data_IF_169943174391
#
_entry.id   IF_169943174391
#
_cell.length_a   1.000
_cell.length_b   1.000
_cell.length_c   1.000
_cell.angle_alpha   90.00
_cell.angle_beta   90.00
_cell.angle_gamma   90.00
#
_symmetry.space_group_name_H-M   'P 1'
#
loop_
_entity.id
_entity.type
_entity.pdbx_description
1 polymer ?
#
# COMPACT_ATOMS: atom_id res chain seq x y z
N UNK A 1 -18.14 21.13 -4.68
CA UNK A 1 -16.93 19.82 -5.26
C UNK A 1 -16.69 19.75 -6.61
N UNK A 2 -15.76 19.17 -7.07
CA UNK A 2 -16.04 18.69 -8.31
C UNK A 2 -15.73 17.26 -8.23
N UNK A 3 -16.91 16.39 -9.04
CA UNK A 3 -17.27 14.94 -9.01
C UNK A 3 -16.53 14.28 -9.80
N UNK A 4 -15.31 13.46 -9.50
CA UNK A 4 -14.35 12.46 -10.11
C UNK A 4 -15.14 11.24 -10.47
N UNK A 5 -15.23 10.57 -11.27
CA UNK A 5 -15.47 9.51 -11.69
C UNK A 5 -13.79 8.88 -12.72
N UNK A 6 -13.35 7.65 -12.17
CA UNK A 6 -12.31 7.09 -12.56
C UNK A 6 -13.04 5.90 -14.01
N UNK A 7 -12.42 6.07 -14.92
CA UNK A 7 -12.84 5.43 -16.58
C UNK A 7 -12.21 4.39 -16.61
N UNK A 8 -10.86 4.45 -16.53
CA UNK A 8 -9.71 3.07 -16.65
C UNK A 8 -8.31 3.69 -16.26
N UNK A 9 -7.84 2.78 -16.16
CA UNK A 9 -6.50 2.79 -15.62
C UNK A 9 -5.42 1.69 -16.16
N UNK A 10 -3.93 2.13 -15.93
CA UNK A 10 -3.09 1.26 -16.38
C UNK A 10 -1.97 1.44 -15.63
N UNK A 11 -1.09 0.80 -15.82
CA UNK A 11 0.35 1.02 -14.64
C UNK A 11 0.86 2.52 -14.29
N UNK A 12 0.24 3.49 -15.58
CA UNK A 12 1.77 4.68 -16.16
C UNK A 12 0.03 5.71 -16.02
N UNK A 13 -1.07 5.19 -16.36
CA UNK A 13 -2.12 6.13 -16.98
C UNK A 13 -3.35 6.02 -16.12
N UNK A 14 -3.97 6.97 -15.85
CA UNK A 14 -5.45 7.09 -15.64
C UNK A 14 -6.72 7.72 -16.28
N UNK A 15 -7.35 7.18 -16.78
CA UNK A 15 -8.50 7.44 -17.53
C UNK A 15 -9.51 8.08 -16.85
N UNK A 16 -9.92 9.70 -16.76
CA UNK A 16 -10.72 9.96 -15.76
C UNK A 16 -11.83 11.08 -16.42
N UNK A 17 -13.16 11.02 -15.92
CA UNK A 17 -13.71 12.66 -15.94
C UNK A 17 -14.35 13.21 -14.71
N UNK A 18 -14.36 14.36 -15.11
CA UNK A 18 -14.41 15.45 -14.08
C UNK A 18 -16.06 16.32 -14.37
N UNK A 19 -17.01 16.23 -13.52
CA UNK A 19 -17.60 17.57 -13.50
C UNK A 19 -17.98 18.40 -12.18
N UNK A 20 -17.72 19.78 -12.53
CA UNK A 20 -17.58 20.27 -11.36
C UNK A 20 -19.72 20.47 -11.38
N UNK A 21 -19.85 20.77 -9.47
CA UNK A 21 -21.21 21.78 -9.13
C UNK A 21 -21.12 23.24 -9.49
N UNK A 22 -22.37 24.03 -9.71
CA UNK A 22 -22.39 25.22 -10.03
C UNK A 22 -21.34 25.97 -9.30
N UNK A 23 -21.22 25.59 -8.34
CA UNK A 23 -20.79 26.44 -7.07
C UNK A 23 -19.07 26.59 -6.91
N UNK A 24 -18.70 25.72 -8.02
CA UNK A 24 -17.28 24.89 -8.37
C UNK A 24 -16.23 25.67 -9.07
N UNK A 25 -15.65 26.78 -9.75
CA UNK A 25 -15.75 27.52 -10.29
C UNK A 25 -14.32 27.06 -11.12
N UNK A 26 -13.06 26.82 -10.09
CA UNK A 26 -12.09 25.51 -10.44
C UNK A 26 -11.59 24.14 -9.23
N UNK A 27 -10.86 23.50 -10.16
CA UNK A 27 -10.40 22.27 -9.32
C UNK A 27 -9.16 21.76 -9.28
N UNK A 28 -8.36 21.36 -8.07
CA UNK A 28 -7.13 20.23 -8.56
C UNK A 28 -7.29 18.81 -8.62
N UNK A 29 -6.58 17.98 -8.60
CA UNK A 29 -6.59 16.73 -9.00
C UNK A 29 -5.08 16.09 -8.27
N UNK A 30 -5.74 15.03 -7.31
CA UNK A 30 -4.30 14.43 -6.88
C UNK A 30 -4.64 13.03 -6.73
N UNK A 31 -3.42 11.84 -7.23
CA UNK A 31 -3.57 10.37 -6.88
C UNK A 31 -2.47 10.22 -5.70
N UNK A 32 -3.15 9.45 -4.90
CA UNK A 32 -2.16 9.00 -3.48
C UNK A 32 -2.53 7.79 -3.16
N UNK A 33 -1.72 6.81 -2.73
CA UNK A 33 -2.02 5.75 -2.26
C UNK A 33 -3.37 5.44 -0.92
N UNK A 34 -3.64 4.90 -1.00
CA UNK A 34 -4.99 5.49 -0.17
C UNK A 34 -4.44 5.29 1.65
N UNK A 35 -3.69 4.73 1.46
CA UNK A 35 -2.78 4.41 3.03
C UNK A 35 -2.20 5.94 3.76
N UNK A 36 -1.55 6.46 2.54
CA UNK A 36 -1.44 8.05 2.55
C UNK A 36 -2.03 9.59 3.39
N UNK A 37 -3.26 8.59 2.52
CA UNK A 37 -4.57 9.63 2.47
C UNK A 37 -5.39 9.66 4.14
N UNK A 38 -5.28 8.19 4.56
CA UNK A 38 -6.18 7.90 5.60
C UNK A 38 -5.82 8.37 7.19
N UNK A 39 -4.79 8.97 7.07
CA UNK A 39 -4.32 9.94 8.50
C UNK A 39 -4.98 11.49 8.20
N UNK A 40 -5.51 11.80 7.26
CA UNK A 40 -5.92 13.35 6.70
C UNK A 40 -7.99 13.33 7.15
N UNK A 41 -8.09 14.41 8.08
CA UNK A 41 -9.71 14.69 8.25
C UNK A 41 -10.26 15.33 6.81
N UNK A 42 -11.12 15.18 6.55
CA UNK A 42 -11.85 15.82 5.02
C UNK A 42 -11.19 17.07 5.05
N UNK A 43 -10.94 18.15 5.99
CA UNK A 43 -11.02 19.54 5.77
C UNK A 43 -9.09 19.34 5.62
N UNK A 44 -8.26 18.76 6.29
CA UNK A 44 -6.92 18.37 6.69
C UNK A 44 -6.43 17.94 5.19
N UNK A 45 -7.61 17.26 4.06
CA UNK A 45 -7.26 16.69 3.49
C UNK A 45 -7.24 18.12 2.55
N UNK A 46 -8.69 18.65 2.26
CA UNK A 46 -8.59 19.57 1.06
C UNK A 46 -7.14 20.46 0.65
N UNK A 47 -6.92 21.10 2.09
CA UNK A 47 -5.53 21.63 2.38
C UNK A 47 -4.63 20.71 1.70
N UNK A 48 -4.36 19.64 2.39
CA UNK A 48 -2.73 18.55 1.82
C UNK A 48 -3.22 18.82 0.18
N UNK A 49 -4.11 18.20 -0.43
CA UNK A 49 -4.24 18.57 -1.96
C UNK A 49 -3.89 19.53 -2.58
N UNK A 50 -3.98 20.78 -1.98
CA UNK A 50 -4.42 22.27 -2.45
C UNK A 50 -2.57 22.29 -2.68
N UNK A 51 -2.05 22.02 -1.67
CA UNK A 51 -0.80 21.92 -1.29
C UNK A 51 0.26 21.50 -2.24
N UNK A 52 0.21 19.90 -2.50
CA UNK A 52 0.76 18.98 -3.46
C UNK A 52 0.39 19.12 -4.73
N UNK A 53 -0.66 19.95 -4.97
CA UNK A 53 -1.07 19.77 -6.72
C UNK A 53 -0.94 21.07 -7.09
N UNK A 54 -0.03 21.45 -8.15
CA UNK A 54 0.29 23.16 -8.54
C UNK A 54 -0.69 22.92 -9.37
N UNK A 55 -1.57 22.38 -10.02
CA UNK A 55 -2.17 23.22 -11.19
C UNK A 55 -3.75 23.20 -11.17
N UNK A 56 -4.41 24.08 -11.50
CA UNK A 56 -5.77 24.19 -11.23
C UNK A 56 -7.05 24.49 -12.34
N UNK A 57 -7.57 23.41 -12.79
CA UNK A 57 -8.29 23.65 -14.08
C UNK A 57 -9.88 24.17 -13.62
N UNK A 58 -10.49 24.67 -14.64
CA UNK A 58 -11.66 25.82 -14.82
C UNK A 58 -12.24 24.88 -15.72
N UNK A 59 -12.11 23.55 -16.29
CA UNK A 59 -13.32 23.15 -17.25
C UNK A 59 -13.69 21.89 -16.74
N UNK A 60 -14.90 21.07 -17.03
CA UNK A 60 -15.28 19.94 -17.42
C UNK A 60 -14.42 19.07 -17.74
N UNK A 61 -14.21 17.57 -17.37
CA UNK A 61 -13.28 16.42 -18.94
C UNK A 61 -14.54 15.37 -18.60
N UNK A 62 -14.58 15.35 -19.77
CA UNK A 62 -15.38 14.07 -20.25
C UNK A 62 -14.54 12.82 -19.98
N UNK A 63 -13.09 13.18 -20.65
CA UNK A 63 -11.99 12.26 -20.46
C UNK A 63 -11.16 13.03 -20.50
N UNK A 64 -10.11 13.02 -19.38
CA UNK A 64 -8.69 13.19 -19.40
C UNK A 64 -8.11 11.81 -18.86
N UNK A 65 -7.08 12.07 -19.71
CA UNK A 65 -5.60 11.38 -19.06
C UNK A 65 -4.46 11.83 -18.31
N UNK A 66 -4.67 11.17 -17.26
CA UNK A 66 -3.16 11.81 -15.86
C UNK A 66 -2.09 10.88 -16.78
N UNK A 67 -1.24 11.13 -16.89
CA UNK A 67 0.12 10.23 -17.90
C UNK A 67 1.15 10.75 -16.46
N UNK A 68 2.24 9.62 -16.46
CA UNK A 68 4.19 9.90 -15.26
C UNK A 68 2.97 9.18 -13.88
N UNK A 69 1.83 8.57 -13.59
CA UNK A 69 1.74 8.36 -12.61
C UNK A 69 1.97 6.57 -12.36
N UNK A 70 3.01 6.99 -11.16
CA UNK A 70 3.59 5.93 -11.04
C UNK A 70 2.83 4.52 -10.13
N UNK A 71 1.63 3.87 -10.29
CA UNK A 71 0.89 2.92 -9.67
C UNK A 71 1.88 1.71 -9.60
N UNK A 72 1.92 1.77 -8.48
CA UNK A 72 2.52 0.01 -7.59
C UNK A 72 1.59 -0.55 -8.01
N UNK A 73 1.80 -2.27 -8.11
CA UNK A 73 0.77 -3.57 -8.40
C UNK A 73 0.78 -3.27 -7.04
N UNK A 74 -0.85 -4.06 -7.13
CA UNK A 74 -1.22 -4.72 -5.51
C UNK A 74 -2.02 -3.36 -4.59
N UNK A 75 -1.55 -2.27 -4.55
CA UNK A 75 -2.01 -0.96 -4.38
C UNK A 75 -3.28 -0.48 -4.40
N UNK A 76 -3.75 0.19 -3.13
CA UNK A 76 -5.20 0.69 -3.23
C UNK A 76 -4.90 2.05 -3.45
N UNK A 77 -4.92 2.90 -4.13
CA UNK A 77 -5.25 4.24 -4.56
C UNK A 77 -6.09 5.34 -4.72
N UNK A 78 -6.26 6.54 -4.23
CA UNK A 78 -7.26 7.47 -4.48
C UNK A 78 -7.40 8.13 -5.35
N UNK A 79 -8.06 8.34 -6.14
CA UNK A 79 -8.07 9.89 -6.73
C UNK A 79 -8.81 10.58 -6.15
N UNK A 80 -8.07 12.20 -5.86
CA UNK A 80 -8.86 13.10 -5.10
C UNK A 80 -9.41 14.51 -5.77
N UNK A 81 -10.20 15.39 -5.75
CA UNK A 81 -10.44 16.40 -6.29
C UNK A 81 -10.75 17.35 -5.21
N UNK A 82 -9.88 18.82 -5.23
CA UNK A 82 -10.56 19.52 -4.37
C UNK A 82 -10.85 20.76 -5.16
N UNK A 83 -12.35 21.73 -5.05
CA UNK A 83 -12.87 22.08 -5.73
C UNK A 83 -12.33 23.88 -4.89
N UNK A 84 -12.50 25.01 -5.94
CA UNK A 84 -12.87 26.06 -5.38
C UNK A 84 -13.68 27.17 -5.44
N UNK A 85 -14.57 27.86 -4.81
CA UNK A 85 -15.37 28.56 -5.18
C UNK A 85 -15.25 29.50 -5.52
N UNK A 86 -15.70 30.87 -5.90
CA UNK A 86 -15.77 31.96 -6.73
C UNK A 86 -14.44 33.41 -6.01
N UNK A 87 -14.67 32.55 -4.47
CA UNK A 87 -13.84 33.45 -3.70
C UNK A 87 -11.91 33.06 -3.60
N UNK A 88 -12.35 31.78 -4.11
CA UNK A 88 -11.04 31.10 -3.87
C UNK A 88 -10.95 30.55 -2.69
N UNK A 89 -12.06 29.84 -2.50
CA UNK A 89 -12.45 28.93 -0.94
C UNK A 89 -12.52 27.80 -1.40
N UNK A 90 -11.73 26.72 -1.00
CA UNK A 90 -11.70 25.28 -0.94
C UNK A 90 -13.05 24.94 -0.43
N UNK A 91 -13.47 24.33 -1.24
CA UNK A 91 -14.63 23.39 -1.27
C UNK A 91 -14.73 21.92 -0.69
N UNK A 92 -15.89 20.95 -0.94
CA UNK A 92 -15.49 19.57 -0.74
C UNK A 92 -14.32 19.03 -1.55
N UNK A 93 -14.16 18.10 -1.15
CA UNK A 93 -13.23 16.83 -1.43
C UNK A 93 -14.21 15.73 -1.96
N UNK A 94 -13.71 15.13 -3.16
CA UNK A 94 -14.84 14.04 -3.99
C UNK A 94 -13.29 13.33 -3.90
N UNK A 95 -13.94 11.98 -3.94
CA UNK A 95 -12.60 10.97 -3.83
C UNK A 95 -13.48 9.49 -4.37
N UNK A 96 -12.52 8.67 -5.36
CA UNK A 96 -12.59 7.93 -5.53
C UNK A 96 -11.44 6.82 -5.49
N UNK A 97 -11.95 5.39 -4.85
CA UNK A 97 -10.88 4.90 -4.57
C UNK A 97 -10.58 3.66 -5.96
N UNK A 98 -9.63 3.21 -5.68
CA UNK A 98 -9.64 1.87 -6.76
C UNK A 98 -8.25 1.06 -6.51
N UNK A 99 -8.25 -0.10 -7.08
CA UNK A 99 -6.89 -0.99 -6.41
C UNK A 99 -6.19 -1.84 -7.52
N UNK A 100 -5.44 -1.74 -7.80
CA UNK A 100 -4.30 -1.91 -8.59
C UNK A 100 -4.72 -4.06 -8.98
N UNK A 101 -4.27 -4.28 -10.09
CA UNK A 101 -3.79 -5.73 -9.77
C UNK A 101 -2.58 -5.76 -9.32
N UNK A 102 -2.52 -7.48 -8.82
CA UNK A 102 -1.46 -7.36 -7.93
C UNK A 102 -0.02 -7.73 -9.22
N UNK A 103 1.04 -7.09 -8.92
CA UNK A 103 2.52 -7.50 -10.15
C UNK A 103 2.58 -8.75 -10.65
N UNK A 104 2.46 -8.79 -11.98
CA UNK A 104 2.87 -9.64 -12.55
C UNK A 104 4.28 -10.64 -12.16
N UNK A 105 4.26 -11.93 -11.46
CA UNK A 105 5.35 -12.53 -11.18
C UNK A 105 5.35 -13.69 -11.60
N UNK A 106 6.66 -14.58 -11.73
CA UNK A 106 6.52 -15.52 -12.57
C UNK A 106 6.08 -16.95 -11.81
N UNK A 107 5.77 -17.97 -12.36
CA UNK A 107 5.75 -19.21 -11.58
C UNK A 107 4.70 -19.27 -10.14
N UNK A 108 4.82 -19.47 -9.04
CA UNK A 108 4.40 -19.85 -7.90
C UNK A 108 5.19 -19.44 -6.82
N UNK A 109 5.91 -18.26 -6.69
CA UNK A 109 6.72 -17.99 -5.41
C UNK A 109 5.95 -18.58 -4.29
N UNK A 110 6.40 -19.47 -3.33
CA UNK A 110 6.35 -19.59 -2.14
C UNK A 110 7.31 -20.23 -1.48
N UNK A 111 7.17 -19.82 0.19
CA UNK A 111 7.94 -20.02 1.15
C UNK A 111 7.71 -20.57 1.99
N UNK A 112 7.89 -22.22 2.62
CA UNK A 112 7.04 -22.88 3.58
C UNK A 112 8.15 -22.44 4.43
N UNK A 113 6.94 -22.20 5.83
CA UNK A 113 7.18 -21.75 7.14
C UNK A 113 7.05 -23.03 8.17
N UNK A 114 7.69 -23.32 8.50
CA UNK A 114 7.48 -24.19 10.04
C UNK A 114 7.78 -23.83 10.89
N UNK A 115 7.54 -24.55 12.41
CA UNK A 115 8.00 -24.21 13.64
C UNK A 115 8.80 -25.57 13.83
N UNK A 116 10.08 -25.26 14.18
CA UNK A 116 11.11 -25.90 14.65
C UNK A 116 10.94 -26.18 16.74
N UNK A 117 10.83 -25.17 16.94
CA UNK A 117 10.76 -25.15 18.43
C UNK A 117 9.87 -23.72 18.75
N UNK A 118 8.98 -24.02 19.93
CA UNK A 118 8.20 -23.06 20.20
C UNK A 118 8.56 -23.58 22.06
N UNK A 119 8.97 -22.06 22.36
CA UNK A 119 8.97 -21.96 24.28
C UNK A 119 8.44 -20.87 24.67
N UNK A 120 8.01 -20.90 25.74
CA UNK A 120 7.41 -19.86 26.62
C UNK A 120 8.27 -18.23 26.18
N UNK A 121 9.32 -17.93 25.99
CA UNK A 121 9.85 -16.58 25.76
C UNK A 121 10.57 -16.80 24.48
N UNK A 122 10.70 -17.93 23.50
CA UNK A 122 11.75 -17.98 22.07
C UNK A 122 10.63 -18.75 22.00
N UNK A 123 10.93 -18.67 20.00
CA UNK A 123 10.37 -19.49 18.82
C UNK A 123 11.82 -19.54 18.09
N UNK A 124 11.73 -20.84 17.30
CA UNK A 124 12.25 -20.91 15.69
C UNK A 124 11.89 -21.35 15.03
N UNK A 125 11.29 -20.77 13.57
CA UNK A 125 10.97 -21.39 12.39
C UNK A 125 12.11 -21.65 11.19
N UNK A 126 11.54 -22.28 10.68
CA UNK A 126 12.11 -22.89 9.12
C UNK A 126 11.32 -22.27 8.19
N UNK A 127 12.36 -21.58 7.26
CA UNK A 127 11.84 -21.63 6.07
C UNK A 127 12.61 -21.81 4.94
N UNK A 128 11.34 -22.55 4.09
CA UNK A 128 12.25 -23.26 2.86
C UNK A 128 11.19 -22.98 1.67
N UNK A 129 12.22 -22.23 1.09
CA UNK A 129 11.56 -21.31 -0.61
C UNK A 129 11.94 -22.21 -1.49
N UNK A 130 10.52 -22.49 -2.55
CA UNK A 130 10.61 -23.40 -3.27
C UNK A 130 11.24 -22.70 -4.85
N UNK A 131 11.38 -23.75 -5.56
CA UNK A 131 12.26 -23.47 -7.14
C UNK A 131 12.04 -21.25 -7.53
N UNK A 132 11.04 -21.02 -7.50
CA UNK A 132 10.50 -19.80 -8.51
C UNK A 132 10.73 -19.01 -7.19
N UNK A 133 11.03 -18.83 -6.13
CA UNK A 133 11.71 -17.69 -5.57
C UNK A 133 13.49 -17.39 -5.67
N UNK A 134 13.70 -16.36 -5.91
CA UNK A 134 15.17 -16.21 -5.95
C UNK A 134 15.37 -15.13 -4.35
N UNK A 135 14.56 -14.75 -3.48
CA UNK A 135 14.60 -14.51 -2.13
C UNK A 135 13.78 -13.90 -1.89
N UNK A 136 13.60 -13.46 -0.02
CA UNK A 136 12.66 -13.54 0.74
C UNK A 136 13.17 -12.81 1.95
N UNK A 137 12.12 -11.93 2.54
CA UNK A 137 11.96 -11.42 3.57
C UNK A 137 11.34 -11.68 4.67
N UNK A 138 11.32 -11.73 6.05
CA UNK A 138 10.57 -12.17 6.91
C UNK A 138 10.00 -11.11 7.99
N UNK A 139 9.57 -10.42 9.05
CA UNK A 139 9.14 -9.78 9.80
C UNK A 139 8.40 -10.42 10.70
N UNK A 140 8.23 -10.44 12.40
CA UNK A 140 7.00 -11.26 13.12
C UNK A 140 7.01 -10.13 14.25
N UNK A 141 5.73 -10.24 15.06
CA UNK A 141 5.00 -9.51 15.71
C UNK A 141 3.99 -10.12 16.45
N UNK A 142 3.23 -9.37 17.36
CA UNK A 142 2.55 -9.91 17.68
C UNK A 142 1.24 -9.98 17.04
N UNK A 143 0.28 -11.13 16.85
CA UNK A 143 -0.92 -11.30 16.03
C UNK A 143 -1.67 -9.94 16.08
N UNK A 144 -1.55 -9.46 14.61
CA UNK A 144 -2.58 -8.14 14.46
C UNK A 144 -1.94 -6.86 14.17
N UNK A 145 -0.31 -7.13 14.78
CA UNK A 145 0.17 -5.58 15.37
C UNK A 145 0.98 -5.62 14.03
N UNK A 146 1.27 -6.54 12.64
CA UNK A 146 1.75 -6.09 11.36
C UNK A 146 1.45 -5.01 10.39
N UNK A 147 0.19 -5.63 10.75
CA UNK A 147 -1.11 -4.68 10.06
C UNK A 147 -1.35 -3.50 10.11
N UNK A 148 -1.56 -3.04 11.62
CA UNK A 148 -1.60 -1.88 12.32
C UNK A 148 0.05 -1.04 11.99
N UNK A 149 0.92 -1.82 12.22
CA UNK A 149 2.33 -1.07 11.74
C UNK A 149 2.62 -0.57 10.65
N UNK A 150 1.95 -1.30 9.56
CA UNK A 150 2.15 -1.13 8.34
C UNK A 150 1.30 0.63 7.92
N UNK A 151 -0.28 0.50 8.34
CA UNK A 151 -1.27 1.46 8.70
C UNK A 151 -0.77 2.85 9.16
N UNK A 152 0.03 2.43 10.42
CA UNK A 152 0.73 3.95 11.10
C UNK A 152 1.83 4.51 10.57
N UNK A 153 2.94 3.62 9.91
CA UNK A 153 4.26 4.05 9.58
C UNK A 153 3.87 4.19 7.82
N UNK A 154 3.12 3.54 7.00
CA UNK A 154 3.18 3.87 5.40
C UNK A 154 3.05 5.01 5.49
N UNK A 155 2.60 6.10 5.31
CA UNK A 155 2.43 7.60 5.32
C UNK A 155 3.38 8.20 5.26
N UNK A 156 4.83 7.62 6.56
CA UNK A 156 6.02 8.44 6.97
C UNK A 156 7.32 8.08 6.12
N UNK A 157 6.89 6.60 5.54
CA UNK A 157 8.32 6.05 4.70
C UNK A 157 7.61 5.77 3.43
N UNK A 158 6.75 5.96 3.05
CA UNK A 158 6.24 6.10 1.90
C UNK A 158 5.99 5.15 1.16
N UNK A 159 5.63 3.39 2.59
CA UNK A 159 5.55 2.76 1.82
C UNK A 159 3.61 2.25 1.05
N UNK A 160 4.21 1.77 -0.36
CA UNK A 160 2.59 1.84 -1.24
C UNK A 160 1.93 0.29 -0.77
N UNK A 161 2.61 -0.42 -0.12
CA UNK A 161 2.08 -1.61 0.32
C UNK A 161 2.65 -2.84 1.43
N UNK A 162 2.04 -3.38 2.07
CA UNK A 162 2.50 -4.21 3.24
C UNK A 162 4.21 -4.50 2.78
N UNK A 163 4.24 -5.17 1.56
CA UNK A 163 5.22 -5.75 1.30
C UNK A 163 5.92 -4.86 0.97
N UNK A 164 6.39 -3.84 0.83
CA UNK A 164 7.52 -3.14 0.61
C UNK A 164 7.88 -2.50 2.33
N UNK A 165 7.07 -2.33 3.41
CA UNK A 165 7.34 -2.74 4.54
C UNK A 165 8.12 -3.87 4.76
N UNK A 166 7.63 -5.03 4.93
CA UNK A 166 8.16 -6.41 5.00
C UNK A 166 9.23 -6.44 4.68
N UNK A 167 10.09 -6.11 3.52
CA UNK A 167 11.37 -5.72 2.66
C UNK A 167 12.08 -5.01 3.42
N UNK A 168 11.52 -4.07 3.82
CA UNK A 168 12.55 -2.79 4.35
C UNK A 168 12.58 -3.13 6.14
N UNK A 169 11.75 -4.02 6.78
CA UNK A 169 12.36 -4.19 8.12
C UNK A 169 12.48 -5.25 8.41
N UNK A 170 12.75 -6.44 6.85
CA UNK A 170 13.28 -7.68 6.74
C UNK A 170 14.73 -7.92 6.79
N UNK A 171 14.65 -8.85 6.98
CA UNK A 171 16.58 -9.19 6.33
C UNK A 171 16.19 -10.10 5.11
N UNK A 172 17.23 -9.75 3.98
CA UNK A 172 16.64 -11.08 2.71
C UNK A 172 17.69 -11.75 2.71
N UNK A 173 17.34 -12.46 2.91
CA UNK A 173 17.31 -14.53 2.59
C UNK A 173 17.37 -15.37 1.26
N UNK A 174 18.16 -15.83 1.32
CA UNK A 174 18.28 -16.71 -0.11
C UNK A 174 18.30 -18.37 0.36
N UNK A 175 17.53 -19.69 -0.26
CA UNK A 175 17.59 -20.72 0.50
C UNK A 175 17.07 -20.88 1.51
N UNK A 176 17.45 -21.89 2.30
CA UNK A 176 16.56 -22.35 3.67
C UNK A 176 17.22 -21.56 4.53
N UNK A 177 16.19 -20.90 5.66
CA UNK A 177 16.93 -20.52 6.77
C UNK A 177 15.93 -21.23 7.70
N UNK A 178 17.05 -21.09 9.24
CA UNK A 178 16.03 -21.14 10.25
C UNK A 178 16.53 -19.73 11.37
N UNK A 179 15.38 -19.27 11.35
CA UNK A 179 15.59 -17.96 12.41
C UNK A 179 14.73 -18.11 13.75
N UNK A 180 15.29 -17.92 14.69
CA UNK A 180 15.34 -17.28 16.14
C UNK A 180 14.90 -15.89 16.36
N UNK A 181 13.39 -16.45 17.10
CA UNK A 181 13.28 -15.21 17.66
C UNK A 181 13.14 -15.53 19.45
N UNK A 182 14.17 -14.37 19.88
CA UNK A 182 13.87 -14.64 21.92
C UNK A 182 13.60 -13.29 22.63
N UNK A 183 13.18 -13.18 23.86
CA UNK A 183 12.68 -12.66 24.61
C UNK A 183 11.06 -11.93 24.24
N UNK A 184 10.45 -13.23 23.62
CA UNK A 184 9.03 -13.30 23.43
C UNK A 184 8.29 -13.48 24.76
N UNK A 185 6.48 -12.94 24.57
CA UNK A 185 6.08 -13.13 26.11
C UNK A 185 5.45 -14.57 26.12
N UNK A 186 5.11 -15.05 26.85
CA UNK A 186 4.49 -16.53 27.31
C UNK A 186 2.90 -16.38 27.18
N UNK A 187 2.48 -17.64 26.16
CA UNK A 187 1.15 -18.14 25.65
C UNK A 187 0.66 -16.71 25.27
N UNK A 188 1.49 -16.01 24.03
CA UNK A 188 1.14 -15.19 23.29
C UNK A 188 0.83 -15.41 21.93
N UNK A 189 0.07 -15.20 20.85
CA UNK A 189 -0.02 -15.61 19.36
C UNK A 189 0.77 -14.68 19.07
N UNK A 190 1.33 -14.93 18.03
CA UNK A 190 2.61 -14.05 17.06
C UNK A 190 2.09 -14.80 15.69
N UNK A 191 1.99 -13.29 14.70
CA UNK A 191 1.85 -13.47 13.10
C UNK A 191 3.72 -13.08 12.69
N UNK A 192 4.06 -13.94 11.19
CA UNK A 192 4.83 -13.56 10.79
C UNK A 192 4.53 -13.53 9.16
N UNK A 193 5.18 -12.24 8.64
CA UNK A 193 4.53 -11.95 7.33
C UNK A 193 6.05 -12.25 6.79
N UNK A 194 5.86 -12.88 5.07
CA UNK A 194 6.95 -13.36 4.73
C UNK A 194 6.65 -12.67 3.40
N UNK A 195 7.28 -12.01 2.64
CA UNK A 195 7.33 -11.20 1.15
C UNK A 195 8.27 -12.11 0.77
N UNK A 196 7.83 -12.81 -0.43
CA UNK A 196 8.57 -13.88 -1.41
C UNK A 196 8.84 -12.81 -2.61
N UNK A 197 10.14 -12.81 -3.45
CA UNK A 197 10.09 -12.17 -4.78
C UNK A 197 10.94 -13.54 -5.62
N UNK A 198 10.15 -13.36 -6.99
CA UNK A 198 10.19 -14.83 -8.05
C UNK A 198 11.53 -14.27 -8.61
N UNK A 199 11.99 -15.55 -9.61
CA UNK A 199 13.07 -15.51 -10.30
C UNK A 199 13.66 -13.95 -10.94
N UNK A 200 12.58 -13.26 -11.05
CA UNK A 200 12.98 -11.92 -11.92
C UNK A 200 13.05 -10.62 -10.77
N UNK A 201 12.62 -10.84 -9.55
CA UNK A 201 12.68 -10.00 -8.51
C UNK A 201 11.39 -9.52 -8.26
N UNK A 202 10.25 -9.76 -8.93
CA UNK A 202 9.57 -9.21 -8.96
C UNK A 202 8.46 -9.65 -7.49
N UNK A 203 8.12 -8.97 -6.52
CA UNK A 203 7.01 -9.44 -5.53
C UNK A 203 5.78 -10.19 -6.02
N UNK A 204 5.94 -11.69 -5.42
CA UNK A 204 4.26 -12.18 -5.33
C UNK A 204 3.62 -11.71 -3.67
N UNK A 205 2.42 -11.82 -3.89
CA UNK A 205 1.14 -11.58 -2.59
C UNK A 205 2.37 -12.31 -1.17
N UNK A 206 2.17 -11.69 -0.58
CA UNK A 206 2.84 -11.90 1.28
C UNK A 206 2.04 -12.79 1.54
N UNK A 207 2.68 -13.75 2.30
CA UNK A 207 2.48 -14.81 2.85
C UNK A 207 2.04 -14.60 5.02
N UNK A 208 1.30 -14.97 5.60
CA UNK A 208 1.16 -15.28 6.34
C UNK A 208 1.41 -16.00 7.58
N UNK A 209 1.78 -16.25 8.25
CA UNK A 209 1.99 -17.78 9.44
C UNK A 209 2.01 -17.24 10.70
N UNK A 210 1.52 -18.01 11.70
CA UNK A 210 0.81 -17.73 13.20
C UNK A 210 1.55 -18.80 13.78
N UNK A 211 1.88 -18.73 14.75
CA UNK A 211 2.34 -19.58 15.98
C UNK A 211 1.98 -18.82 17.33
N UNK A 212 2.05 -19.73 18.21
CA UNK A 212 1.89 -19.42 19.44
C UNK A 212 2.77 -20.01 20.83
N UNK A 213 3.65 -19.17 21.60
CA UNK A 213 4.84 -19.34 22.43
C UNK A 213 3.97 -20.26 23.80
#
# INVERSE_FOLDING_TARGET
AANVNLIDFSTDTITLSITRTPECVGFKIAVEATVVIAQYSDVNLASYIDAVTPDIYYQDFESAVLTGVALQPGTEYSILTVGYDKYGVLCDVDRVDFETEAGEYTGNPFVLASVVEANLYDFTVAFEPNSDVSSYYVVAGNKGSLEQQYQQFAPMFGFANIGEMIMMWGLERTGRNEVEWTQMEPNTEYEIFIQALDTQGNMAPHQEFYLTT
#
